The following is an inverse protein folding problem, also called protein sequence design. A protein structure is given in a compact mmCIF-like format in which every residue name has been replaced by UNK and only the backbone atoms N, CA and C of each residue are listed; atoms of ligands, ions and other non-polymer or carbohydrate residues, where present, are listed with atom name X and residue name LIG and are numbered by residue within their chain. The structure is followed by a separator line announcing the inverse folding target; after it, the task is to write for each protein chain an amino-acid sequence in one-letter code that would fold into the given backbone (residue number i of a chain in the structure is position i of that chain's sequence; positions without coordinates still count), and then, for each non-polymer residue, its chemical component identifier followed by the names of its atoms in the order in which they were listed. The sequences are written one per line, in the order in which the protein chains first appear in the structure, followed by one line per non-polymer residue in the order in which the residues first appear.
data_IF_346945600546
#
_entry.id   IF_346945600546
#
_cell.length_a   1.000
_cell.length_b   1.000
_cell.length_c   1.000
_cell.angle_alpha   90.00
_cell.angle_beta   90.00
_cell.angle_gamma   90.00
#
_symmetry.space_group_name_H-M   'P 1'
#
loop_
_entity.id
_entity.type
_entity.pdbx_description
1 polymer ?
#
# COMPACT_ATOMS: atom_id res chain seq x y z
N UNK A 1 7.13 -26.55 -10.54
CA UNK A 1 6.22 -24.64 -10.26
C UNK A 1 5.28 -24.78 -11.40
N UNK A 2 4.19 -24.40 -11.30
CA UNK A 2 3.56 -23.71 -12.27
C UNK A 2 3.95 -22.13 -12.67
N UNK A 3 3.85 -22.04 -13.73
CA UNK A 3 3.63 -20.69 -14.75
C UNK A 3 2.87 -19.59 -14.02
N UNK A 4 2.80 -18.65 -13.39
CA UNK A 4 2.70 -17.19 -13.34
C UNK A 4 2.99 -16.31 -14.30
N UNK A 5 1.58 -15.76 -14.88
CA UNK A 5 1.54 -14.74 -16.13
C UNK A 5 1.04 -13.11 -15.30
N UNK A 6 1.06 -12.38 -16.33
CA UNK A 6 0.58 -11.17 -16.02
C UNK A 6 -0.21 -10.93 -17.15
N UNK A 7 -1.57 -10.80 -16.69
CA UNK A 7 -2.42 -10.89 -17.93
C UNK A 7 -3.45 -8.96 -18.37
N UNK A 8 -3.65 -8.77 -17.49
CA UNK A 8 -4.22 -7.14 -17.48
C UNK A 8 -3.56 -6.13 -16.35
N UNK A 9 -2.43 -5.77 -16.67
CA UNK A 9 -1.43 -4.62 -16.23
C UNK A 9 -2.51 -3.19 -16.34
N UNK A 10 -2.75 -2.52 -15.29
CA UNK A 10 -3.33 -0.86 -15.32
C UNK A 10 -2.87 -0.19 -14.05
N UNK A 11 -3.03 0.84 -14.39
CA UNK A 11 -2.92 2.10 -13.55
C UNK A 11 -3.53 3.06 -13.47
N UNK A 12 -3.69 4.12 -12.20
CA UNK A 12 -3.74 5.63 -12.41
C UNK A 12 -2.78 6.22 -13.04
N UNK A 13 -3.56 7.73 -13.26
CA UNK A 13 -3.01 8.81 -13.35
C UNK A 13 -1.64 9.00 -12.11
N UNK A 14 -0.31 9.63 -12.09
CA UNK A 14 0.17 9.73 -11.09
C UNK A 14 0.11 11.41 -10.76
N UNK A 15 -0.69 11.46 -9.33
CA UNK A 15 -0.66 12.72 -9.00
C UNK A 15 0.54 13.72 -8.38
N UNK A 16 0.38 15.06 -8.09
CA UNK A 16 1.60 15.76 -7.95
C UNK A 16 0.86 15.85 -5.85
N UNK A 17 1.70 16.02 -5.32
CA UNK A 17 1.44 16.13 -4.07
C UNK A 17 0.53 17.65 -3.79
N UNK A 18 -0.68 17.41 -3.52
CA UNK A 18 -1.48 18.63 -3.04
C UNK A 18 -2.02 18.96 -4.25
N UNK A 19 -1.85 18.24 -5.37
CA UNK A 19 -2.40 18.32 -6.73
C UNK A 19 -3.98 17.43 -7.00
N UNK A 20 -4.17 17.16 -8.34
CA UNK A 20 -5.23 16.88 -8.94
C UNK A 20 -6.12 15.23 -8.45
N UNK A 21 -5.30 14.66 -7.76
CA UNK A 21 -5.92 13.47 -6.93
C UNK A 21 -5.90 13.92 -5.82
N UNK A 22 -5.33 15.00 -4.91
CA UNK A 22 -5.78 15.32 -3.23
C UNK A 22 -6.61 14.80 -2.54
N UNK A 23 -7.85 14.90 -2.93
CA UNK A 23 -9.13 14.64 -2.37
C UNK A 23 -9.79 13.01 -2.25
N UNK A 24 -8.72 12.17 -2.93
CA UNK A 24 -8.86 10.99 -3.53
C UNK A 24 -8.45 10.31 -2.93
N UNK A 25 -8.68 9.50 -1.69
CA UNK A 25 -8.37 8.05 -0.61
C UNK A 25 -7.36 6.97 -1.32
N UNK A 26 -6.39 6.67 -0.59
CA UNK A 26 -6.06 4.85 -1.49
C UNK A 26 -6.95 4.33 -1.43
N UNK A 27 -8.25 3.75 -0.49
CA UNK A 27 -8.94 2.90 -0.81
C UNK A 27 -9.77 2.86 -1.96
N UNK A 28 -10.35 4.55 -2.50
CA UNK A 28 -10.61 4.61 -3.75
C UNK A 28 -9.95 4.39 -5.05
N UNK A 29 -8.42 4.71 -5.09
CA UNK A 29 -7.86 4.52 -5.47
C UNK A 29 -7.18 3.07 -5.75
N UNK A 30 -7.31 2.06 -4.63
CA UNK A 30 -6.78 0.63 -5.25
C UNK A 30 -8.29 0.09 -5.74
N UNK A 31 -9.77 0.63 -5.14
CA UNK A 31 -11.08 -0.13 -5.86
C UNK A 31 -11.33 0.66 -7.10
N UNK A 32 -10.60 1.68 -7.89
CA UNK A 32 -10.82 1.99 -9.21
C UNK A 32 -10.04 1.22 -9.80
N UNK A 33 -8.59 0.91 -9.73
CA UNK A 33 -7.75 0.30 -10.39
C UNK A 33 -7.90 -1.95 -10.57
N UNK A 34 -8.74 -1.85 -9.47
CA UNK A 34 -9.06 -3.27 -9.32
C UNK A 34 -10.77 -3.81 -10.66
N UNK A 35 -11.59 -2.44 -10.19
CA UNK A 35 -12.69 -2.52 -10.98
C UNK A 35 -12.34 -2.49 -12.52
N UNK A 36 -11.80 -1.64 -12.32
CA UNK A 36 -11.08 -1.33 -14.05
C UNK A 36 -10.15 -2.50 -14.74
N UNK A 37 -9.16 -3.10 -13.80
CA UNK A 37 -8.41 -4.36 -13.90
C UNK A 37 -9.85 -5.26 -14.80
N UNK A 38 -10.30 -6.07 -13.79
CA UNK A 38 -11.42 -6.94 -13.94
C UNK A 38 -12.42 -6.82 -15.38
N UNK A 39 -12.52 -5.35 -15.43
CA UNK A 39 -13.38 -5.16 -16.74
C UNK A 39 -12.65 -4.90 -17.90
N UNK A 40 -11.55 -4.62 -17.71
CA UNK A 40 -10.16 -4.71 -18.91
C UNK A 40 -9.65 -6.60 -19.38
N UNK A 41 -9.64 -6.87 -18.04
CA UNK A 41 -9.32 -8.63 -18.38
C UNK A 41 -10.53 -9.36 -18.68
N UNK A 42 -12.10 -8.77 -18.44
CA UNK A 42 -12.99 -9.65 -18.65
C UNK A 42 -13.34 -11.10 -17.94
N UNK A 43 -12.80 -10.88 -16.47
CA UNK A 43 -12.67 -12.27 -15.81
C UNK A 43 -13.52 -11.98 -15.32
N UNK A 44 -14.28 -13.43 -14.98
CA UNK A 44 -15.55 -13.57 -13.83
C UNK A 44 -14.99 -13.21 -12.62
N UNK A 45 -15.34 -12.65 -11.70
CA UNK A 45 -14.91 -12.18 -10.62
C UNK A 45 -14.84 -13.43 -9.65
N UNK A 46 -15.55 -14.06 -9.69
CA UNK A 46 -15.56 -15.38 -8.97
C UNK A 46 -14.61 -16.52 -8.92
N UNK A 47 -13.92 -16.21 -9.91
CA UNK A 47 -12.40 -16.86 -9.98
C UNK A 47 -10.99 -16.29 -9.28
N UNK A 48 -11.49 -15.03 -8.79
CA UNK A 48 -10.19 -14.25 -8.18
C UNK A 48 -10.61 -14.63 -6.89
N UNK A 49 -9.45 -15.37 -6.12
CA UNK A 49 -9.25 -16.29 -5.12
C UNK A 49 -8.69 -15.13 -3.73
N UNK A 50 -8.04 -14.18 -4.46
CA UNK A 50 -7.07 -12.84 -3.32
C UNK A 50 -6.94 -11.63 -4.04
N UNK A 51 -6.84 -10.93 -3.22
CA UNK A 51 -6.50 -9.30 -3.61
C UNK A 51 -4.92 -9.15 -2.57
N UNK A 52 -3.59 -8.98 -3.43
CA UNK A 52 -2.92 -8.72 -2.58
C UNK A 52 -2.56 -6.90 -3.25
N UNK A 53 -2.56 -6.39 -2.26
CA UNK A 53 -2.46 -5.16 -2.40
C UNK A 53 -1.23 -4.49 -1.43
N UNK A 54 0.02 -3.85 -2.14
CA UNK A 54 1.36 -3.05 -0.94
C UNK A 54 0.51 -1.99 -0.99
N UNK A 55 0.99 -1.26 0.31
CA UNK A 55 0.60 0.47 0.52
C UNK A 55 1.91 0.35 2.21
N UNK A 56 2.75 1.57 1.68
CA UNK A 56 3.71 2.14 2.38
C UNK A 56 3.30 2.78 3.61
N UNK A 57 1.85 3.56 3.31
CA UNK A 57 1.63 4.23 4.94
C UNK A 57 0.29 3.72 5.10
N UNK A 58 -0.06 2.51 5.35
CA UNK A 58 -0.99 2.07 5.83
C UNK A 58 -1.47 2.64 6.78
N UNK A 59 -3.03 3.07 7.17
CA UNK A 59 -3.70 3.53 8.55
C UNK A 59 -5.21 2.60 8.67
N UNK A 60 -5.64 3.05 10.00
CA UNK A 60 -6.47 2.15 10.19
C UNK A 60 -7.99 2.91 9.78
N UNK A 61 -8.20 3.50 8.45
CA UNK A 61 -9.36 4.31 7.97
C UNK A 61 -9.76 3.05 6.61
N UNK A 62 -8.75 2.01 6.29
CA UNK A 62 -8.26 0.99 5.10
C UNK A 62 -7.80 -0.05 5.40
N UNK A 63 -8.15 -0.73 6.83
CA UNK A 63 -7.28 -2.04 7.22
C UNK A 63 -7.50 -3.04 6.76
N UNK A 64 -6.02 -4.11 5.89
CA UNK A 64 -5.86 -4.58 5.28
C UNK A 64 -6.53 -3.79 3.72
N UNK A 65 -5.80 -3.18 3.03
CA UNK A 65 -6.11 -2.52 1.84
C UNK A 65 -6.66 -3.56 0.63
N UNK A 66 -5.94 -4.00 0.47
CA UNK A 66 -6.19 -5.32 -0.36
C UNK A 66 -7.68 -6.10 -0.34
N UNK A 67 -8.14 -6.42 1.08
CA UNK A 67 -9.53 -6.93 0.92
C UNK A 67 -10.51 -5.68 1.02
N UNK A 68 -10.32 -4.50 2.00
CA UNK A 68 -11.45 -3.38 1.73
C UNK A 68 -11.31 -2.59 0.31
N UNK A 69 -10.05 -2.50 -0.29
CA UNK A 69 -10.15 -2.37 -1.72
C UNK A 69 -11.33 -3.53 -2.64
N UNK A 70 -11.05 -4.40 -2.47
CA UNK A 70 -11.82 -5.39 -3.00
C UNK A 70 -13.45 -5.12 -3.01
N UNK A 71 -13.81 -5.40 -1.83
CA UNK A 71 -14.99 -5.26 -1.33
C UNK A 71 -15.44 -3.96 -2.03
N UNK A 72 -14.73 -2.78 -1.78
CA UNK A 72 -15.56 -1.23 -2.52
C UNK A 72 -15.23 -2.03 -4.40
N UNK A 73 -14.40 -2.67 -4.42
CA UNK A 73 -14.53 -2.91 -5.76
C UNK A 73 -16.05 -3.74 -6.58
N UNK A 74 -16.56 -4.13 -5.73
CA UNK A 74 -18.10 -5.21 -5.92
C UNK A 74 -17.48 -6.58 -6.09
N UNK A 75 -16.12 -6.69 -5.44
CA UNK A 75 -15.91 -8.10 -6.03
C UNK A 75 -16.98 -9.17 -4.72
N UNK A 76 -16.51 -10.33 -5.24
CA UNK A 76 -17.76 -11.47 -4.36
C UNK A 76 -16.90 -11.43 -2.59
N UNK A 77 -18.06 -12.21 -1.76
CA UNK A 77 -17.18 -11.69 -0.11
C UNK A 77 -16.64 -12.80 0.23
N UNK A 78 -16.46 -13.52 -1.16
CA UNK A 78 -15.27 -15.09 -0.88
C UNK A 78 -13.76 -14.60 -1.02
N UNK A 79 -13.81 -13.23 -2.12
CA UNK A 79 -12.34 -12.86 -2.48
C UNK A 79 -11.37 -12.70 -1.06
N UNK A 80 -10.98 -13.86 -0.83
CA UNK A 80 -9.60 -12.84 0.33
C UNK A 80 -8.82 -11.63 -0.08
N UNK A 81 -8.54 -10.77 0.59
CA UNK A 81 -7.09 -9.87 0.70
C UNK A 81 -6.71 -9.66 1.63
N UNK A 82 -5.35 -9.14 1.29
CA UNK A 82 -4.00 -8.96 2.03
C UNK A 82 -3.31 -7.88 1.55
N UNK A 83 -2.66 -7.44 3.11
CA UNK A 83 -2.12 -6.16 2.60
C UNK A 83 -0.48 -6.23 2.81
N UNK A 84 0.31 -5.76 2.00
CA UNK A 84 2.06 -6.11 2.41
C UNK A 84 2.31 -4.22 2.84
N UNK A 85 3.79 -4.34 3.17
CA UNK A 85 4.65 -3.26 3.56
C UNK A 85 6.03 -3.64 3.57
N UNK A 86 6.66 -3.17 1.57
CA UNK A 86 8.13 -3.22 2.18
C UNK A 86 8.76 -2.19 1.66
N UNK A 87 8.04 -1.35 1.57
CA UNK A 87 8.43 0.48 1.71
C UNK A 87 8.03 0.25 0.63
N UNK A 88 9.15 1.77 -0.25
CA UNK A 88 8.84 1.49 -1.70
C UNK A 88 8.90 0.48 -2.78
N UNK A 89 9.76 -0.73 -1.92
CA UNK A 89 9.40 -1.88 -2.95
C UNK A 89 8.27 -2.88 -3.01
N UNK A 90 6.67 -2.18 -2.02
CA UNK A 90 5.68 -2.51 -1.61
C UNK A 90 4.76 -3.29 -2.74
N UNK A 91 4.52 -2.76 -3.67
CA UNK A 91 4.17 -2.78 -4.98
C UNK A 91 4.64 -4.28 -5.98
N UNK A 92 5.96 -3.95 -5.81
CA UNK A 92 6.40 -5.00 -6.69
C UNK A 92 6.39 -6.69 -5.42
N UNK A 93 6.27 -6.61 -3.83
CA UNK A 93 6.52 -7.28 -3.19
C UNK A 93 5.03 -7.87 -3.43
N UNK A 94 3.97 -7.17 -3.66
CA UNK A 94 2.55 -7.71 -4.17
C UNK A 94 2.57 -8.52 -5.07
N UNK A 95 3.00 -8.34 -5.87
CA UNK A 95 2.87 -9.18 -7.36
C UNK A 95 3.99 -10.69 -7.57
N UNK A 96 5.37 -10.19 -6.18
CA UNK A 96 6.02 -11.43 -5.97
C UNK A 96 5.52 -11.97 -5.19
N UNK A 97 4.48 -11.84 -4.20
CA UNK A 97 3.49 -12.75 -3.41
C UNK A 97 2.45 -13.66 -4.22
N UNK A 98 1.91 -12.82 -5.15
CA UNK A 98 0.72 -13.60 -5.71
C UNK A 98 1.57 -14.45 -6.87
N UNK A 99 2.95 -14.01 -7.38
CA UNK A 99 3.62 -15.41 -8.11
C UNK A 99 3.54 -16.56 -7.53
N UNK A 100 3.94 -16.58 -6.15
CA UNK A 100 4.35 -17.66 -5.40
C UNK A 100 3.10 -18.11 -5.11
N UNK A 101 1.86 -17.55 -5.03
CA UNK A 101 0.65 -18.19 -4.98
C UNK A 101 0.42 -19.07 -5.72
N UNK A 102 0.48 -18.44 -6.97
CA UNK A 102 0.10 -19.16 -8.24
C UNK A 102 1.59 -20.40 -8.48
N UNK A 103 2.38 -20.23 -8.49
CA UNK A 103 3.47 -21.45 -8.93
C UNK A 103 3.71 -22.55 -7.61
N UNK A 104 2.52 -22.01 -6.43
CA UNK A 104 2.45 -22.89 -5.61
C UNK A 104 1.20 -23.80 -5.63
N UNK A 105 0.32 -23.17 -6.74
CA UNK A 105 -0.86 -23.79 -6.39
C UNK A 105 -1.96 -23.36 -5.63
N UNK A 106 -1.53 -22.17 -4.38
CA UNK A 106 -2.36 -22.30 -3.64
C UNK A 106 -3.34 -20.80 -4.35
N UNK A 107 -3.06 -20.39 -5.39
CA UNK A 107 -4.26 -19.85 -6.07
C UNK A 107 -4.06 -19.76 -7.03
N UNK A 108 -5.20 -19.87 -8.56
CA UNK A 108 -5.51 -20.07 -9.64
C UNK A 108 -5.19 -18.27 -10.20
N UNK A 109 -5.86 -17.77 -10.01
CA UNK A 109 -5.88 -16.22 -10.24
C UNK A 109 -5.88 -15.10 -8.89
N UNK A 110 -4.97 -14.46 -8.92
CA UNK A 110 -4.91 -13.18 -8.36
C UNK A 110 -4.55 -11.73 -8.50
N UNK A 111 -5.32 -11.23 -7.98
CA UNK A 111 -5.24 -9.25 -7.95
C UNK A 111 -3.99 -9.25 -7.48
N UNK A 112 -2.96 -8.23 -7.92
CA UNK A 112 -2.14 -8.12 -7.29
C UNK A 112 -1.29 -6.21 -7.68
N UNK A 113 -0.87 -5.69 -6.96
CA UNK A 113 -0.75 -4.52 -7.00
C UNK A 113 0.03 -3.81 -5.63
N UNK A 114 0.03 -2.28 -5.66
CA UNK A 114 -0.12 -1.20 -5.08
C UNK A 114 -0.78 -0.03 -5.28
N UNK A 115 -0.83 0.79 -4.07
CA UNK A 115 -1.24 2.35 -3.86
C UNK A 115 -1.31 2.80 -2.59
N UNK A 116 -0.91 4.18 -3.27
CA UNK A 116 -1.03 5.00 -2.10
C UNK A 116 -1.47 6.31 -2.31
N UNK A 117 -1.59 7.03 -1.72
CA UNK A 117 -2.20 8.26 -1.46
C UNK A 117 -1.67 9.36 -0.52
N UNK A 118 -0.59 10.04 -0.76
CA UNK A 118 0.86 10.73 0.13
C UNK A 118 -0.06 12.31 0.60
N UNK A 119 -0.90 12.33 -0.30
CA UNK A 119 -1.34 13.82 0.00
C UNK A 119 -2.75 13.69 1.02
N UNK A 120 -3.47 12.24 1.25
CA UNK A 120 -4.26 12.04 2.45
C UNK A 120 -3.79 11.52 4.11
N UNK A 121 -2.37 11.09 3.79
CA UNK A 121 -1.30 10.58 4.90
C UNK A 121 -1.24 11.45 5.82
N UNK A 122 -2.17 10.59 7.46
CA UNK A 122 -3.08 11.54 7.94
C UNK A 122 -1.41 12.33 8.81
N UNK A 123 -1.88 13.36 10.02
CA UNK A 123 -1.16 13.83 10.99
C UNK A 123 -1.44 12.63 11.93
N UNK A 124 -0.31 12.34 12.95
CA UNK A 124 -1.21 11.94 14.27
C UNK A 124 -0.13 11.91 15.54
N UNK A 125 -0.63 11.24 16.36
CA UNK A 125 0.35 11.62 17.87
C UNK A 125 -0.04 10.20 18.74
N UNK A 126 1.17 9.84 19.26
CA UNK A 126 1.42 8.42 20.35
C UNK A 126 1.00 8.90 21.13
N UNK A 127 1.12 10.24 21.82
CA UNK A 127 0.64 10.48 23.43
C UNK A 127 -0.40 10.12 23.87
N UNK A 128 -1.37 10.76 23.04
CA UNK A 128 -3.20 10.95 23.41
C UNK A 128 -3.34 9.36 24.19
N UNK A 129 -3.58 8.61 24.20
CA UNK A 129 -3.75 7.58 24.44
C UNK A 129 -3.80 7.04 25.65
N UNK A 130 -2.38 7.47 26.23
CA UNK A 130 -1.97 7.44 27.77
C UNK A 130 -2.50 9.04 28.46
N UNK A 131 -2.67 10.26 28.06
CA UNK A 131 -2.65 11.48 28.01
C UNK A 131 -1.02 11.98 28.17
N UNK A 132 -1.27 13.19 27.98
CA UNK A 132 -0.18 13.82 28.65
C UNK A 132 -0.45 14.76 30.07
N UNK A 133 0.73 14.01 31.09
CA UNK A 133 0.25 14.62 32.37
C UNK A 133 0.71 16.02 32.19
N UNK A 134 1.50 16.66 31.63
CA UNK A 134 1.62 18.18 31.63
C UNK A 134 2.73 18.50 30.53
N UNK A 135 2.82 19.44 29.55
CA UNK A 135 3.26 19.73 28.29
C UNK A 135 2.41 19.55 27.17
N UNK A 136 3.26 19.69 25.90
CA UNK A 136 2.42 19.92 24.72
C UNK A 136 2.55 18.28 23.97
N UNK A 137 1.40 17.95 23.36
CA UNK A 137 0.81 16.87 22.76
C UNK A 137 1.46 17.25 20.96
N UNK A 138 2.56 16.15 21.13
CA UNK A 138 3.30 16.38 19.57
C UNK A 138 2.21 15.37 18.51
N UNK A 139 1.93 16.66 17.02
CA UNK A 139 1.38 15.93 16.16
C UNK A 139 2.93 15.82 15.15
N UNK A 140 2.73 14.82 15.00
CA UNK A 140 3.73 13.91 13.66
C UNK A 140 2.85 13.70 12.43
N UNK A 141 4.05 14.40 11.48
CA UNK A 141 3.45 13.93 9.78
C UNK A 141 3.60 12.41 9.71
N UNK A 142 2.83 11.42 9.19
CA UNK A 142 3.31 10.10 8.96
C UNK A 142 4.05 10.16 8.28
N UNK A 143 4.04 11.00 7.16
CA UNK A 143 4.91 10.88 5.45
C UNK A 143 6.38 11.15 6.02
N UNK A 144 6.72 11.82 6.87
CA UNK A 144 7.90 12.74 7.22
C UNK A 144 8.27 11.27 8.12
N UNK A 145 7.55 11.13 9.18
CA UNK A 145 7.90 10.41 10.68
C UNK A 145 8.45 8.82 9.85
N UNK A 146 7.42 8.36 8.78
CA UNK A 146 8.06 6.90 8.31
C UNK A 146 9.57 6.73 7.80
N UNK A 147 9.89 8.34 6.80
CA UNK A 147 12.16 7.97 6.63
C UNK A 147 12.63 7.83 7.63
N UNK A 148 12.38 9.31 8.37
CA UNK A 148 13.22 9.45 9.52
C UNK A 148 13.25 8.09 10.89
N UNK A 149 12.29 7.59 10.75
CA UNK A 149 12.10 6.43 11.64
C UNK A 149 12.67 5.14 10.75
N UNK A 150 13.04 4.83 9.36
CA UNK A 150 13.26 4.01 8.70
C UNK A 150 14.15 3.14 8.60
N UNK A 151 14.73 3.46 10.54
CA UNK A 151 16.18 2.49 10.90
C UNK A 151 16.47 2.98 11.89
N UNK A 152 16.74 1.63 13.09
CA UNK A 152 16.88 1.82 14.84
C UNK A 152 18.17 2.88 14.76
N UNK A 153 17.49 4.48 15.27
CA UNK A 153 18.64 5.61 15.56
C UNK A 153 20.13 4.80 16.42
N UNK A 154 19.64 4.47 17.49
CA UNK A 154 20.79 3.86 18.64
C UNK A 154 21.73 2.92 17.34
N UNK A 155 22.00 2.29 16.47
CA UNK A 155 22.24 1.53 15.99
C UNK A 155 22.65 2.07 14.47
N UNK A 156 22.29 2.29 14.09
CA UNK A 156 22.65 3.60 12.59
C UNK A 156 22.72 5.59 12.38
N UNK A 157 22.16 5.32 13.88
CA UNK A 157 22.64 7.12 13.85
C UNK A 157 21.03 7.30 13.40
N UNK A 158 20.71 9.03 13.19
CA UNK A 158 19.85 9.73 13.22
C UNK A 158 19.82 9.78 11.59
N UNK A 159 18.63 9.61 10.80
CA UNK A 159 18.66 9.91 9.07
C UNK A 159 17.65 10.97 8.61
N UNK A 160 18.37 11.84 8.23
CA UNK A 160 16.86 13.18 7.87
C UNK A 160 16.31 12.76 6.51
N UNK A 161 16.61 11.30 6.39
CA UNK A 161 15.42 10.70 5.44
C UNK A 161 16.36 10.08 4.06
N UNK A 162 15.79 9.70 2.54
CA UNK A 162 16.43 8.91 1.38
C UNK A 162 17.60 10.01 0.80
N UNK A 163 17.30 11.12 1.08
CA UNK A 163 18.02 11.89 0.42
C UNK A 163 19.60 12.08 0.76
N UNK A 164 19.82 11.75 2.16
CA UNK A 164 20.85 11.81 2.83
C UNK A 164 21.62 10.53 2.49
N UNK A 165 20.41 9.25 2.55
CA UNK A 165 21.31 8.40 1.32
C UNK A 165 21.51 8.67 0.32
N UNK A 166 20.77 9.07 -0.77
CA UNK A 166 21.45 9.59 -1.82
C UNK A 166 22.71 10.09 -1.81
N UNK A 167 22.82 11.05 -1.18
CA UNK A 167 23.97 12.45 -1.50
C UNK A 167 25.20 11.18 -1.12
N UNK A 168 24.93 10.34 -0.05
CA UNK A 168 26.23 9.72 0.57
C UNK A 168 26.29 8.78 -0.38
N UNK A 169 25.79 7.98 -1.25
CA UNK A 169 25.96 6.76 -2.38
C UNK A 169 26.62 7.59 -3.41
N UNK A 170 26.69 8.89 -3.91
CA UNK A 170 26.86 9.11 -4.79
C UNK A 170 28.11 10.54 -4.72
N UNK A 171 29.14 10.24 -3.75
CA UNK A 171 30.35 10.41 -3.11
C UNK A 171 31.36 9.30 -2.70
#
# INVERSE_FOLDING_TARGET
MRRAALVAPVRTAVGRFGGALRDVPAETLAATVIKETVARSGIDPILIEDVVMGQSYANSEAPCIGRWAALEAGLPISVAGLQTDRRCGTGLQALVTASMMVQTGAADVVLAGGVESMSNIEHYTTGARWGTRAGSLNLYDRLDRGRERSQPEWRFGKISGMIETAENVAT
#
